data_IF_502903499414
#
_entry.id   IF_502903499414
#
_cell.length_a   1.000
_cell.length_b   1.000
_cell.length_c   1.000
_cell.angle_alpha   90.00
_cell.angle_beta   90.00
_cell.angle_gamma   90.00
#
_symmetry.space_group_name_H-M   'P 1'
#
loop_
_entity.id
_entity.type
_entity.pdbx_description
1 polymer ?
#
# COMPACT_ATOMS: atom_id res chain seq x y z
N UNK A 1 23.43 23.26 47.27
CA UNK A 1 22.32 24.19 47.32
C UNK A 1 21.21 22.75 46.62
N UNK A 2 20.63 21.49 47.05
CA UNK A 2 19.83 21.38 46.67
C UNK A 2 18.37 21.21 47.01
N UNK A 3 17.19 21.45 45.41
CA UNK A 3 15.80 22.55 45.50
C UNK A 3 15.47 21.44 45.10
N UNK A 4 14.50 20.51 45.51
CA UNK A 4 13.39 19.73 45.35
C UNK A 4 12.86 19.80 44.33
N UNK A 5 13.30 18.14 44.17
CA UNK A 5 12.20 17.59 42.61
C UNK A 5 11.69 16.15 43.49
N UNK A 6 11.55 16.21 44.43
CA UNK A 6 10.04 15.13 44.81
C UNK A 6 8.86 16.14 44.95
N UNK A 7 7.93 15.54 44.41
CA UNK A 7 6.70 15.97 44.39
C UNK A 7 6.23 16.68 43.02
N UNK A 8 6.36 15.87 42.06
CA UNK A 8 5.40 15.92 40.98
C UNK A 8 4.35 14.67 41.03
N UNK A 9 3.17 14.53 41.69
CA UNK A 9 1.92 13.94 41.57
C UNK A 9 1.26 13.99 40.00
N UNK A 10 1.23 12.55 39.63
CA UNK A 10 0.54 12.86 38.38
C UNK A 10 -0.96 13.55 38.76
N UNK A 11 -1.41 14.63 38.02
CA UNK A 11 -2.54 14.91 38.56
C UNK A 11 -3.79 14.52 37.29
N UNK A 12 -4.31 13.39 38.23
CA UNK A 12 -5.55 13.12 37.12
C UNK A 12 -6.61 13.69 36.98
N UNK A 13 -6.49 14.39 35.75
CA UNK A 13 -7.74 15.36 35.27
C UNK A 13 -9.40 14.55 35.18
N UNK A 14 -10.13 13.77 36.51
CA UNK A 14 -10.93 13.76 36.49
C UNK A 14 -12.30 14.73 35.05
N UNK A 15 -12.12 13.30 33.86
CA UNK A 15 -12.83 14.27 32.80
C UNK A 15 -14.29 13.71 32.80
N UNK A 16 -15.52 15.05 33.44
CA UNK A 16 -16.43 14.87 34.40
C UNK A 16 -17.54 13.98 33.42
N UNK A 17 -18.03 13.16 33.95
CA UNK A 17 -18.99 12.05 33.18
C UNK A 17 -20.14 13.36 32.78
N UNK A 18 -19.96 13.72 31.65
CA UNK A 18 -21.19 14.78 31.33
C UNK A 18 -22.08 13.55 30.73
N UNK A 19 -23.13 13.35 32.09
CA UNK A 19 -24.26 12.44 31.71
C UNK A 19 -25.74 13.55 30.89
N UNK A 20 -25.33 14.11 29.30
CA UNK A 20 -26.57 14.39 29.02
C UNK A 20 -26.40 13.99 27.47
N UNK A 21 -26.27 13.10 26.89
CA UNK A 21 -26.64 12.20 25.36
C UNK A 21 -27.56 10.84 25.22
N UNK A 22 -27.98 10.46 26.01
CA UNK A 22 -28.48 9.21 26.09
C UNK A 22 -29.56 8.51 25.36
N UNK A 23 -29.83 9.79 24.44
CA UNK A 23 -31.22 9.41 24.00
C UNK A 23 -31.19 9.00 21.90
N UNK A 24 -30.38 9.86 21.66
CA UNK A 24 -29.99 9.53 19.89
C UNK A 24 -29.16 8.50 19.84
N UNK A 25 -28.12 8.64 20.38
CA UNK A 25 -27.13 7.19 19.79
C UNK A 25 -27.67 6.10 20.08
N UNK A 26 -28.19 5.61 21.27
CA UNK A 26 -28.43 4.19 21.50
C UNK A 26 -29.51 3.57 20.93
N UNK A 27 -30.30 4.16 19.72
CA UNK A 27 -30.91 3.41 19.20
C UNK A 27 -30.03 3.07 17.83
N UNK A 28 -28.61 3.65 17.61
CA UNK A 28 -27.53 3.48 16.62
C UNK A 28 -26.93 2.28 17.26
N UNK A 29 -26.75 2.33 18.34
CA UNK A 29 -25.82 1.30 18.87
C UNK A 29 -26.27 -0.16 19.31
N UNK A 30 -27.47 -0.33 19.73
CA UNK A 30 -28.16 -1.65 19.61
C UNK A 30 -27.88 -2.91 19.01
N UNK A 31 -27.89 -3.86 19.23
CA UNK A 31 -27.51 -5.01 18.48
C UNK A 31 -28.21 -5.45 17.38
N UNK A 32 -29.43 -4.92 17.18
CA UNK A 32 -30.61 -5.49 16.08
C UNK A 32 -30.82 -4.68 15.34
N UNK A 33 -29.93 -4.48 14.76
CA UNK A 33 -30.11 -3.50 13.28
C UNK A 33 -28.49 -3.66 12.58
N UNK A 34 -28.52 -5.03 12.24
CA UNK A 34 -26.64 -5.20 11.64
C UNK A 34 -26.50 -4.30 10.52
N UNK A 35 -27.72 -4.34 9.82
CA UNK A 35 -27.51 -3.68 8.11
C UNK A 35 -27.57 -2.58 8.06
N UNK A 36 -28.59 -1.63 8.66
CA UNK A 36 -28.35 0.00 8.42
C UNK A 36 -27.97 0.84 9.66
N UNK A 37 -26.66 0.37 11.30
CA UNK A 37 -26.16 1.13 11.14
C UNK A 37 -24.54 1.07 10.53
N UNK A 38 -24.61 3.07 10.36
CA UNK A 38 -23.40 3.87 9.38
C UNK A 38 -22.49 3.53 10.64
N UNK A 39 -22.49 3.44 11.64
CA UNK A 39 -21.02 2.88 12.37
C UNK A 39 -20.83 1.49 12.31
N UNK A 40 -21.96 0.53 12.20
CA UNK A 40 -21.48 -0.80 12.05
C UNK A 40 -21.22 -0.97 10.56
N UNK A 41 -21.43 -0.26 9.43
CA UNK A 41 -21.11 -0.60 8.15
C UNK A 41 -19.65 0.09 7.89
N UNK A 42 -19.63 1.41 8.22
CA UNK A 42 -18.08 1.58 8.37
C UNK A 42 -17.30 1.26 8.82
N UNK A 43 -16.80 0.18 10.16
CA UNK A 43 -16.06 -0.49 11.14
C UNK A 43 -16.22 -1.75 10.40
N UNK A 44 -17.01 -2.27 9.28
CA UNK A 44 -17.22 -3.53 8.19
C UNK A 44 -16.23 -3.06 7.25
N UNK A 45 -16.75 -2.25 6.15
CA UNK A 45 -16.10 -1.65 5.44
C UNK A 45 -14.27 -1.16 5.72
N UNK A 46 -14.21 -0.44 6.60
CA UNK A 46 -12.98 -0.65 7.18
C UNK A 46 -12.15 -1.36 7.50
N UNK A 47 -12.19 -2.18 8.26
CA UNK A 47 -11.58 -3.30 8.40
C UNK A 47 -10.97 -3.98 7.53
N UNK A 48 -12.15 -4.44 6.66
CA UNK A 48 -11.82 -5.39 5.20
C UNK A 48 -11.19 -4.09 4.06
N UNK A 49 -11.17 -3.11 4.19
CA UNK A 49 -10.36 -2.48 3.28
C UNK A 49 -8.72 -2.38 3.92
N UNK A 50 -8.92 -2.05 5.22
CA UNK A 50 -7.85 -2.36 5.50
C UNK A 50 -6.94 -3.49 6.11
N UNK A 51 -8.19 -4.45 6.01
CA UNK A 51 -6.99 -5.80 5.71
C UNK A 51 -6.44 -6.36 4.10
N UNK A 52 -7.18 -6.02 3.27
CA UNK A 52 -6.65 -6.01 2.00
C UNK A 52 -5.66 -5.34 1.50
N UNK A 53 -5.58 -4.14 1.76
CA UNK A 53 -4.63 -3.40 2.07
C UNK A 53 -3.33 -3.33 2.46
N UNK A 54 -3.29 -4.04 3.40
CA UNK A 54 -1.98 -4.68 4.38
C UNK A 54 -1.87 -6.10 3.50
N UNK A 55 -2.19 -7.05 3.53
CA UNK A 55 -2.26 -8.08 3.16
C UNK A 55 -1.92 -8.55 2.02
N UNK A 56 -2.77 -7.67 0.95
CA UNK A 56 -2.96 -8.12 -0.77
C UNK A 56 -2.38 -7.15 -1.73
N UNK A 57 -1.51 -5.64 -1.01
CA UNK A 57 -0.76 -4.35 -1.49
C UNK A 57 0.47 -4.34 -0.58
N UNK A 58 0.33 -3.74 0.80
CA UNK A 58 1.88 -3.11 1.11
C UNK A 58 2.39 -4.32 1.47
N UNK A 59 2.52 -5.34 2.21
CA UNK A 59 3.61 -6.60 3.09
C UNK A 59 3.57 -7.41 1.77
N UNK A 60 5.19 -7.59 1.85
CA UNK A 60 5.81 -8.61 0.41
C UNK A 60 5.38 -9.71 1.60
N UNK A 61 5.24 -11.03 0.97
CA UNK A 61 4.94 -12.45 1.48
C UNK A 61 6.50 -12.97 2.14
N UNK A 62 6.43 -13.39 2.54
CA UNK A 62 7.47 -14.68 3.57
C UNK A 62 8.14 -15.43 2.69
N UNK A 63 7.08 -15.97 1.66
CA UNK A 63 8.78 -16.60 0.96
C UNK A 63 9.12 -16.34 -0.16
N UNK A 64 8.89 -15.21 -0.79
CA UNK A 64 9.77 -14.58 -1.89
C UNK A 64 9.95 -13.27 -1.57
N UNK A 65 9.25 -12.73 -0.50
CA UNK A 65 9.92 -11.26 0.09
C UNK A 65 9.37 -10.23 -1.01
N UNK A 66 8.70 -10.44 -1.85
CA UNK A 66 7.74 -9.66 -3.19
C UNK A 66 6.59 -9.30 -2.64
N UNK A 67 5.89 -8.44 -3.02
CA UNK A 67 4.93 -7.08 -2.88
C UNK A 67 3.68 -8.06 -4.19
N UNK A 68 2.74 -7.70 -4.06
CA UNK A 68 1.56 -8.77 -5.30
C UNK A 68 2.04 -8.28 -6.44
N UNK A 69 1.82 -6.56 -6.56
CA UNK A 69 2.33 -5.95 -7.81
C UNK A 69 4.00 -6.93 -9.07
N UNK A 70 4.97 -6.58 -7.68
CA UNK A 70 5.77 -6.64 -8.11
C UNK A 70 5.89 -8.83 -8.75
N UNK A 71 5.66 -9.63 -8.39
CA UNK A 71 5.22 -10.80 -8.73
C UNK A 71 4.66 -11.03 -9.73
N UNK A 72 3.16 -10.30 -10.16
CA UNK A 72 2.33 -10.33 -11.04
C UNK A 72 3.54 -9.72 -12.66
N UNK A 73 4.45 -8.47 -11.92
CA UNK A 73 5.40 -8.30 -13.49
C UNK A 73 6.14 -8.98 -13.99
N UNK A 74 6.88 -10.01 -12.59
CA UNK A 74 7.79 -10.73 -13.02
C UNK A 74 7.97 -11.71 -13.58
N UNK A 75 5.94 -12.21 -13.42
CA UNK A 75 5.35 -13.62 -14.08
C UNK A 75 5.16 -13.04 -15.71
N UNK A 76 4.76 -12.06 -15.89
CA UNK A 76 4.55 -11.35 -17.20
C UNK A 76 5.59 -11.26 -18.04
N UNK A 77 6.78 -11.12 -17.33
CA UNK A 77 8.21 -10.78 -17.96
C UNK A 77 8.94 -12.27 -18.00
N UNK A 78 8.76 -13.33 -17.31
CA UNK A 78 8.83 -15.10 -18.02
C UNK A 78 7.60 -15.96 -18.54
N UNK A 79 7.03 -15.03 -18.98
CA UNK A 79 6.03 -15.63 -20.12
C UNK A 79 6.36 -15.14 -21.32
N UNK A 80 6.89 -13.56 -21.18
CA UNK A 80 6.99 -12.97 -22.75
C UNK A 80 8.57 -12.95 -22.77
N UNK A 81 9.42 -13.74 -21.88
CA UNK A 81 10.76 -13.97 -22.82
C UNK A 81 11.73 -14.76 -23.54
N UNK A 82 12.10 -13.67 -24.75
CA UNK A 82 12.28 -14.60 -25.45
C UNK A 82 14.21 -14.42 -25.39
N UNK A 83 14.61 -14.06 -24.41
CA UNK A 83 16.15 -13.37 -24.91
C UNK A 83 16.77 -12.17 -25.45
N UNK A 84 15.32 -11.55 -25.65
CA UNK A 84 15.40 -10.23 -26.37
C UNK A 84 14.71 -9.07 -25.33
N UNK A 85 15.43 -8.14 -24.89
CA UNK A 85 15.04 -6.65 -24.63
C UNK A 85 13.51 -6.77 -25.51
N UNK A 86 12.48 -6.30 -24.45
CA UNK A 86 11.30 -6.51 -24.46
C UNK A 86 10.77 -4.82 -24.38
N UNK A 87 10.59 -3.92 -24.95
CA UNK A 87 9.91 -2.33 -24.97
C UNK A 87 8.36 -2.60 -23.23
N UNK A 88 9.50 -2.02 -22.54
CA UNK A 88 8.32 -1.66 -21.40
C UNK A 88 7.10 -1.24 -21.18
N UNK A 89 6.46 -0.68 -22.38
CA UNK A 89 5.02 -0.51 -22.97
C UNK A 89 4.48 -1.67 -23.01
N UNK A 90 5.38 -2.55 -23.43
CA UNK A 90 4.43 -3.97 -24.12
C UNK A 90 4.36 -4.82 -22.35
N UNK A 91 5.28 -4.87 -22.05
CA UNK A 91 5.61 -5.54 -20.44
C UNK A 91 4.14 -4.95 -19.73
N UNK A 92 4.33 -3.84 -19.53
CA UNK A 92 2.59 -3.14 -18.93
C UNK A 92 1.53 -3.62 -18.67
N UNK A 93 1.87 -3.39 -20.76
CA UNK A 93 0.38 -3.70 -21.16
C UNK A 93 -0.10 -5.20 -20.67
N UNK A 94 0.86 -6.27 -21.33
CA UNK A 94 0.80 -7.23 -20.77
C UNK A 94 0.25 -7.56 -19.43
N UNK A 95 1.16 -7.19 -18.23
CA UNK A 95 0.73 -7.50 -16.97
C UNK A 95 -0.44 -6.69 -16.29
N UNK A 96 -0.96 -5.69 -17.04
CA UNK A 96 -2.88 -5.64 -16.53
C UNK A 96 -3.43 -6.47 -16.83
N UNK A 97 -3.22 -7.75 -17.59
CA UNK A 97 -4.02 -8.61 -17.37
C UNK A 97 -4.41 -9.55 -16.39
N UNK A 98 -3.48 -9.31 -15.48
CA UNK A 98 -3.12 -9.78 -13.97
C UNK A 98 -3.48 -9.01 -13.02
N UNK A 99 -2.79 -7.70 -13.14
CA UNK A 99 -2.82 -6.13 -12.22
C UNK A 99 -4.04 -5.61 -12.48
N UNK A 100 -5.20 -5.73 -11.86
CA UNK A 100 -6.57 -5.32 -12.36
C UNK A 100 -6.27 -3.53 -11.80
N UNK A 101 -5.36 -2.52 -11.59
CA UNK A 101 -5.11 -1.93 -11.64
C UNK A 101 -4.12 -0.54 -12.63
N UNK A 102 -4.29 0.31 -12.38
CA UNK A 102 -3.56 1.52 -13.54
C UNK A 102 -2.19 1.23 -13.81
N UNK A 103 -1.82 1.32 -15.00
CA UNK A 103 -0.46 1.31 -15.88
C UNK A 103 0.86 1.80 -14.91
N UNK A 104 0.30 2.92 -14.27
CA UNK A 104 1.74 3.53 -13.35
C UNK A 104 1.74 2.84 -12.60
N UNK A 105 0.74 2.10 -11.80
CA UNK A 105 1.07 1.45 -10.30
C UNK A 105 2.30 0.43 -11.06
N UNK A 106 2.23 -0.69 -11.83
CA UNK A 106 2.55 -1.61 -12.83
C UNK A 106 4.47 -0.79 -13.11
N UNK A 107 4.04 -0.10 -13.64
CA UNK A 107 5.55 1.11 -14.25
C UNK A 107 6.22 1.21 -12.85
N UNK A 108 5.68 1.93 -11.96
CA UNK A 108 6.42 1.93 -10.62
C UNK A 108 7.35 0.80 -10.30
N UNK A 109 6.48 -0.21 -10.15
CA UNK A 109 6.92 -1.60 -9.17
C UNK A 109 7.91 -1.55 -10.29
N UNK A 110 7.54 -1.95 -11.57
CA UNK A 110 8.90 -2.30 -12.86
C UNK A 110 10.13 -1.60 -12.58
N UNK A 111 9.90 -0.58 -12.32
CA UNK A 111 11.02 1.01 -12.85
C UNK A 111 11.95 0.70 -11.59
N UNK A 112 11.29 0.33 -9.85
CA UNK A 112 11.91 0.37 -8.76
C UNK A 112 12.49 -0.98 -8.82
N UNK A 113 11.90 -2.22 -9.08
CA UNK A 113 12.59 -3.69 -9.42
C UNK A 113 14.11 -3.52 -10.35
N UNK A 114 13.89 -2.50 -11.45
CA UNK A 114 15.21 -2.28 -12.68
C UNK A 114 16.23 -2.09 -11.83
N UNK A 115 15.66 -0.83 -11.08
CA UNK A 115 16.62 0.39 -9.94
C UNK A 115 17.76 -0.34 -9.44
N UNK A 116 17.19 -1.65 -8.76
CA UNK A 116 18.02 -2.29 -7.92
C UNK A 116 19.15 -3.47 -8.86
N UNK A 117 18.92 -3.68 -10.26
CA UNK A 117 19.92 -4.54 -10.47
C UNK A 117 20.49 -5.72 -10.10
N UNK A 118 19.12 -6.12 -10.12
CA UNK A 118 19.56 -7.15 -9.44
C UNK A 118 18.81 -8.40 -10.02
N UNK A 119 17.15 -8.18 -10.59
CA UNK A 119 16.49 -8.93 -11.19
C UNK A 119 16.14 -9.06 -12.94
N UNK A 120 16.06 -8.09 -13.10
CA UNK A 120 16.35 -7.24 -14.66
C UNK A 120 17.22 -6.53 -14.89
N UNK A 121 17.31 -6.84 -16.29
CA UNK A 121 18.21 -6.31 -17.18
C UNK A 121 17.91 -5.26 -17.86
N UNK A 122 18.50 -4.19 -17.75
CA UNK A 122 17.54 -2.41 -17.55
C UNK A 122 18.51 -1.66 -19.26
N UNK A 123 18.13 -1.10 -20.16
CA UNK A 123 18.43 -0.72 -20.87
C UNK A 123 17.42 0.98 -21.65
N UNK A 124 17.99 1.46 -21.27
CA UNK A 124 17.70 3.04 -21.15
C UNK A 124 17.58 4.00 -19.92
N UNK A 125 16.75 5.24 -20.14
CA UNK A 125 17.05 6.03 -18.79
C UNK A 125 15.83 5.60 -17.73
N UNK A 126 16.06 4.56 -17.12
CA UNK A 126 15.70 4.25 -15.85
C UNK A 126 14.97 5.30 -14.74
N UNK A 127 15.63 6.48 -14.68
CA UNK A 127 15.59 6.69 -13.13
C UNK A 127 17.02 6.87 -12.53
N UNK A 128 17.34 7.82 -11.88
CA UNK A 128 18.61 7.92 -10.68
C UNK A 128 17.65 7.99 -9.20
N UNK A 129 18.22 7.21 -8.52
CA UNK A 129 17.46 7.22 -6.77
C UNK A 129 18.38 8.16 -6.24
N UNK A 130 20.01 8.37 -6.74
CA UNK A 130 20.48 9.21 -5.82
C UNK A 130 20.53 10.65 -6.38
N UNK A 131 19.87 10.89 -7.80
CA UNK A 131 19.65 12.59 -8.01
C UNK A 131 18.21 12.67 -8.06
N UNK A 132 16.82 11.80 -7.63
CA UNK A 132 16.20 11.78 -7.42
C UNK A 132 14.79 12.18 -8.66
N UNK A 133 15.85 12.03 -10.40
CA UNK A 133 15.58 12.12 -11.54
C UNK A 133 14.81 10.98 -11.70
N UNK A 134 13.22 11.34 -12.04
CA UNK A 134 12.49 10.39 -12.86
C UNK A 134 12.85 9.64 -14.34
N UNK A 135 12.02 8.88 -14.53
CA UNK A 135 12.56 7.55 -15.19
C UNK A 135 11.87 8.32 -17.00
N UNK A 136 12.40 7.98 -18.04
CA UNK A 136 11.94 8.09 -19.15
C UNK A 136 10.60 7.71 -19.03
N UNK A 137 9.71 7.56 -20.39
CA UNK A 137 8.45 7.49 -20.63
C UNK A 137 8.67 6.19 -20.67
N UNK A 138 7.50 4.68 -20.48
CA UNK A 138 7.59 3.68 -20.98
C UNK A 138 8.61 2.86 -22.44
N UNK A 139 7.67 3.64 -23.71
CA UNK A 139 7.91 3.58 -24.51
C UNK A 139 9.28 3.81 -25.27
N UNK A 140 9.89 4.45 -24.33
CA UNK A 140 11.79 4.50 -24.91
C UNK A 140 12.94 3.65 -24.09
N UNK A 141 11.92 3.08 -22.55
CA UNK A 141 12.83 1.94 -22.00
C UNK A 141 12.21 0.55 -22.47
N UNK A 142 13.87 -0.27 -22.06
CA UNK A 142 14.17 -2.05 -22.52
C UNK A 142 14.31 -2.90 -21.08
N UNK A 143 13.68 -3.72 -21.24
CA UNK A 143 13.88 -4.53 -20.54
C UNK A 143 13.49 -6.09 -20.44
#
# INVERSE_FOLDING_TARGET
>A
MAEDWEDIEPQEEELAEDAAASGKFDKLLGSDSRRYKLSGMFREWYLDYASYTILDRAVPHIVDGLKPVQRRVLHTMAEMDDGRYTKVANIVGQAMQYHPHGDASILGALVTLGQQGLLIDCQGNWGNILTGDSNAAPRYLEA
#
